data_IF_949976270396
#
_entry.id   IF_949976270396
#
_cell.length_a   1.000
_cell.length_b   1.000
_cell.length_c   1.000
_cell.angle_alpha   90.00
_cell.angle_beta   90.00
_cell.angle_gamma   90.00
#
_symmetry.space_group_name_H-M   'P 1'
#
loop_
_entity.id
_entity.type
_entity.pdbx_description
1 polymer ?
#
# COMPACT_ATOMS: atom_id res chain seq x y z
N UNK A 1 -36.38 39.21 40.67
CA UNK A 1 -37.55 38.25 40.73
C UNK A 1 -36.94 36.73 40.66
N UNK A 2 -36.21 36.43 41.62
CA UNK A 2 -36.28 35.48 42.07
C UNK A 2 -36.95 34.15 42.70
N UNK A 3 -36.76 33.36 43.00
CA UNK A 3 -36.43 32.00 42.31
C UNK A 3 -37.43 30.44 42.02
N UNK A 4 -37.10 29.76 42.21
CA UNK A 4 -37.54 28.22 42.76
C UNK A 4 -36.53 27.14 41.88
N UNK A 5 -35.64 26.32 42.73
CA UNK A 5 -35.20 25.79 43.57
C UNK A 5 -36.07 24.14 43.04
N UNK A 6 -34.92 22.98 43.45
CA UNK A 6 -35.22 21.75 44.22
C UNK A 6 -35.87 20.42 42.84
N UNK A 7 -34.79 19.37 42.47
CA UNK A 7 -34.65 18.22 43.54
C UNK A 7 -33.67 17.22 42.31
N UNK A 8 -32.64 16.87 43.70
CA UNK A 8 -32.17 15.43 43.40
C UNK A 8 -33.01 14.38 44.24
N UNK A 9 -32.98 13.50 43.87
CA UNK A 9 -32.61 12.16 44.50
C UNK A 9 -31.68 11.47 44.58
N UNK A 10 -30.80 11.05 45.02
CA UNK A 10 -30.45 10.00 46.05
C UNK A 10 -30.46 8.72 45.75
N UNK A 11 -29.00 8.53 45.77
CA UNK A 11 -28.04 6.73 46.28
C UNK A 11 -29.05 5.83 45.76
N UNK A 12 -28.97 4.79 45.62
CA UNK A 12 -29.17 3.19 46.08
C UNK A 12 -28.72 2.07 45.91
N UNK A 13 -27.86 2.16 46.95
CA UNK A 13 -26.50 1.00 47.34
C UNK A 13 -26.73 -0.33 46.97
N UNK A 14 -25.97 -1.25 46.67
CA UNK A 14 -25.55 -2.20 46.83
C UNK A 14 -26.36 -3.51 47.35
N UNK A 15 -25.83 -3.95 46.12
CA UNK A 15 -26.03 -5.92 46.55
C UNK A 15 -24.64 -6.40 45.93
N UNK A 16 -23.91 -6.99 46.84
CA UNK A 16 -23.17 -8.26 46.72
C UNK A 16 -23.63 -9.57 46.80
N UNK A 17 -23.38 -10.58 45.87
CA UNK A 17 -23.18 -11.50 45.75
C UNK A 17 -22.60 -12.40 44.56
N UNK A 18 -22.00 -14.34 44.49
CA UNK A 18 -21.12 -14.33 45.07
C UNK A 18 -19.88 -15.41 43.84
N UNK A 19 -18.71 -14.77 44.37
CA UNK A 19 -17.75 -15.68 43.54
C UNK A 19 -17.59 -17.51 43.50
N UNK A 20 -17.80 -17.76 42.54
CA UNK A 20 -17.68 -18.94 41.94
C UNK A 20 -16.20 -19.21 41.46
N UNK A 21 -15.09 -20.18 42.09
CA UNK A 21 -14.26 -20.67 41.08
C UNK A 21 -14.70 -21.47 40.55
N UNK A 22 -14.14 -21.29 39.37
CA UNK A 22 -14.13 -22.08 38.35
C UNK A 22 -12.73 -22.61 37.99
N UNK A 23 -11.96 -23.38 38.58
CA UNK A 23 -10.86 -24.27 38.24
C UNK A 23 -11.04 -24.78 36.60
N UNK A 24 -9.55 -24.45 36.02
CA UNK A 24 -9.19 -24.74 34.55
C UNK A 24 -8.73 -26.86 34.66
N UNK A 25 -9.34 -27.91 34.10
CA UNK A 25 -8.58 -28.81 33.95
C UNK A 25 -7.49 -28.51 32.92
N UNK A 26 -6.88 -28.92 33.66
CA UNK A 26 -5.40 -29.55 32.47
C UNK A 26 -6.00 -30.76 31.59
N UNK A 27 -5.59 -30.72 30.50
CA UNK A 27 -5.57 -31.94 29.58
C UNK A 27 -4.34 -32.59 29.46
N UNK A 28 -4.25 -33.95 29.80
CA UNK A 28 -3.57 -35.10 29.83
C UNK A 28 -2.23 -34.83 28.69
N UNK A 29 -0.70 -35.27 29.05
CA UNK A 29 0.10 -35.30 27.65
C UNK A 29 0.24 -36.20 26.78
N UNK A 30 0.14 -36.00 25.58
CA UNK A 30 0.51 -36.86 24.50
C UNK A 30 2.10 -37.18 24.19
N UNK A 31 2.69 -38.48 25.12
CA UNK A 31 3.81 -38.93 24.55
C UNK A 31 4.08 -38.70 22.91
N UNK A 32 5.33 -38.19 23.02
CA UNK A 32 5.71 -38.34 21.28
C UNK A 32 7.48 -39.32 21.45
N UNK A 33 6.61 -40.53 20.49
CA UNK A 33 8.11 -41.52 20.62
C UNK A 33 9.02 -40.99 19.90
N UNK A 34 10.43 -41.34 20.36
CA UNK A 34 11.79 -40.42 20.14
C UNK A 34 12.39 -41.65 19.13
N UNK A 35 12.55 -40.86 17.66
CA UNK A 35 13.02 -41.28 16.63
C UNK A 35 15.14 -41.29 16.92
N UNK A 36 15.39 -42.51 17.08
CA UNK A 36 16.70 -43.23 17.33
C UNK A 36 17.22 -42.64 15.44
N UNK A 37 17.87 -41.71 15.50
CA UNK A 37 19.10 -41.71 14.07
C UNK A 37 20.29 -42.80 13.97
N UNK A 38 20.19 -43.64 13.31
CA UNK A 38 21.06 -44.35 12.69
C UNK A 38 21.94 -43.92 11.34
N UNK A 39 23.60 -43.45 11.64
CA UNK A 39 24.23 -43.40 10.11
C UNK A 39 24.51 -44.24 9.44
N UNK A 40 23.52 -43.65 8.13
CA UNK A 40 24.12 -44.71 7.35
C UNK A 40 25.09 -44.12 5.74
N UNK A 41 25.93 -44.60 5.80
CA UNK A 41 26.49 -44.35 4.45
C UNK A 41 26.05 -43.55 3.33
N UNK A 42 27.38 -42.58 2.69
CA UNK A 42 26.98 -42.31 1.23
C UNK A 42 27.56 -43.36 -0.40
N UNK A 43 26.66 -43.92 -0.61
CA UNK A 43 27.08 -44.26 -2.20
C UNK A 43 26.62 -43.18 -3.47
N UNK A 44 28.40 -42.82 -3.54
CA UNK A 44 28.46 -42.29 -5.09
C UNK A 44 28.02 -42.91 -5.95
N UNK A 45 27.22 -42.78 -7.04
CA UNK A 45 27.00 -43.37 -8.17
C UNK A 45 27.01 -42.65 -9.37
N UNK A 46 28.45 -42.50 -9.94
CA UNK A 46 28.45 -42.39 -11.17
C UNK A 46 27.68 -42.79 -12.28
N UNK A 47 27.21 -41.69 -13.36
CA UNK A 47 26.21 -42.33 -14.49
C UNK A 47 26.66 -41.49 -15.23
N UNK A 48 27.46 -42.74 -16.17
CA UNK A 48 28.39 -41.79 -17.32
C UNK A 48 27.52 -41.56 -18.42
N UNK A 49 27.59 -40.62 -19.29
CA UNK A 49 26.41 -40.22 -20.40
C UNK A 49 27.05 -40.95 -21.79
N UNK A 50 25.93 -42.00 -21.62
CA UNK A 50 26.07 -43.04 -23.44
C UNK A 50 25.19 -41.53 -24.69
N UNK A 51 26.11 -41.17 -25.13
CA UNK A 51 25.43 -40.54 -26.97
C UNK A 51 24.87 -41.36 -27.41
N UNK A 52 23.30 -41.29 -27.88
CA UNK A 52 22.50 -42.12 -28.65
C UNK A 52 22.04 -41.09 -29.70
N UNK A 53 22.64 -41.20 -31.19
CA UNK A 53 22.21 -40.30 -32.17
C UNK A 53 20.74 -41.08 -32.54
N UNK A 54 20.19 -40.00 -32.78
CA UNK A 54 19.24 -40.17 -33.41
C UNK A 54 18.62 -40.08 -34.94
N UNK A 55 17.93 -41.18 -36.13
CA UNK A 55 17.57 -41.07 -36.75
C UNK A 55 16.63 -39.97 -37.35
N UNK A 56 17.15 -38.91 -38.72
CA UNK A 56 16.51 -38.03 -38.98
C UNK A 56 14.96 -38.57 -39.90
N UNK A 57 13.69 -38.62 -39.73
CA UNK A 57 12.62 -39.32 -40.26
C UNK A 57 11.82 -37.63 -40.58
N UNK A 58 11.96 -37.41 -41.90
CA UNK A 58 10.65 -36.21 -42.56
C UNK A 58 10.14 -36.44 -42.37
N UNK A 59 8.76 -35.63 -41.86
CA UNK A 59 7.54 -35.63 -41.96
C UNK A 59 7.19 -34.59 -43.10
N UNK A 60 5.96 -34.45 -43.43
CA UNK A 60 5.30 -33.32 -44.37
C UNK A 60 4.39 -32.72 -43.83
N UNK A 61 4.32 -31.33 -44.02
CA UNK A 61 3.68 -30.24 -43.34
C UNK A 61 2.08 -30.29 -43.90
N UNK A 62 1.43 -29.96 -42.88
CA UNK A 62 0.20 -29.67 -42.84
C UNK A 62 -0.12 -28.41 -42.43
N UNK A 63 -0.03 -27.53 -43.24
CA UNK A 63 -0.03 -26.49 -43.21
C UNK A 63 -1.61 -25.66 -42.35
N UNK A 64 -1.45 -25.73 -40.65
CA UNK A 64 -2.73 -25.27 -40.16
C UNK A 64 -2.67 -23.49 -39.84
N UNK A 65 -3.29 -22.74 -40.37
CA UNK A 65 -3.27 -21.43 -40.24
C UNK A 65 -3.85 -20.89 -38.77
N UNK A 66 -2.77 -20.71 -37.57
CA UNK A 66 -3.15 -20.05 -36.33
C UNK A 66 -3.60 -18.58 -37.18
N UNK A 67 -4.55 -17.87 -36.15
CA UNK A 67 -4.28 -16.54 -36.34
C UNK A 67 -3.62 -15.70 -35.78
N UNK A 68 -2.86 -15.02 -36.70
CA UNK A 68 -1.92 -14.09 -36.36
C UNK A 68 -2.00 -13.08 -35.26
N UNK A 69 -1.57 -13.64 -34.28
CA UNK A 69 -0.68 -12.77 -33.10
C UNK A 69 -0.57 -10.97 -33.75
N UNK A 70 -0.81 -10.47 -33.29
CA UNK A 70 -0.85 -9.15 -33.13
C UNK A 70 0.51 -8.47 -33.06
N UNK A 71 0.74 -8.00 -33.91
CA UNK A 71 2.66 -8.11 -33.73
C UNK A 71 2.64 -7.01 -32.84
N UNK A 72 2.98 -7.23 -31.87
CA UNK A 72 3.45 -6.03 -30.23
C UNK A 72 4.67 -5.46 -30.99
N UNK A 73 4.03 -3.66 -31.07
CA UNK A 73 5.38 -3.14 -31.47
C UNK A 73 6.78 -3.49 -30.31
N UNK A 74 7.70 -3.66 -30.80
CA UNK A 74 9.18 -3.90 -29.92
C UNK A 74 9.57 -2.27 -30.46
N UNK A 75 9.04 -1.26 -29.14
CA UNK A 75 9.81 -0.32 -28.77
C UNK A 75 9.62 0.82 -28.51
N UNK A 76 8.07 0.59 -28.25
CA UNK A 76 7.47 1.69 -27.20
C UNK A 76 7.11 1.42 -25.70
N UNK A 77 7.72 2.57 -24.92
CA UNK A 77 7.50 2.12 -23.54
C UNK A 77 5.60 1.68 -23.04
N UNK A 78 5.53 0.57 -22.46
CA UNK A 78 4.49 0.70 -21.45
C UNK A 78 4.23 1.80 -20.88
N UNK A 79 2.65 2.02 -20.74
CA UNK A 79 1.83 3.26 -19.64
C UNK A 79 2.41 3.05 -18.48
N UNK A 80 2.95 2.25 -17.91
CA UNK A 80 3.45 2.20 -16.31
C UNK A 80 5.01 2.49 -16.40
N UNK A 81 6.14 2.31 -17.54
CA UNK A 81 7.13 2.72 -18.18
C UNK A 81 7.13 4.48 -18.11
N UNK A 82 5.92 4.78 -18.92
CA UNK A 82 5.64 6.46 -19.12
C UNK A 82 5.18 6.94 -17.63
N UNK A 83 4.53 6.34 -17.09
CA UNK A 83 4.33 7.19 -15.85
C UNK A 83 5.49 6.74 -14.51
N UNK A 84 6.43 6.10 -15.20
CA UNK A 84 7.63 5.44 -13.79
C UNK A 84 8.63 6.95 -14.47
N UNK A 85 8.85 7.16 -15.53
CA UNK A 85 9.72 7.91 -16.61
C UNK A 85 9.66 9.84 -16.13
N UNK A 86 7.40 9.83 -15.99
CA UNK A 86 7.14 11.33 -15.34
C UNK A 86 7.77 11.12 -13.69
N UNK A 87 7.18 10.11 -13.05
CA UNK A 87 7.60 10.43 -11.35
C UNK A 87 8.77 10.81 -11.23
N UNK A 88 10.26 9.68 -11.78
CA UNK A 88 11.46 10.13 -11.44
C UNK A 88 12.09 11.20 -12.09
N UNK A 89 11.39 12.16 -13.26
CA UNK A 89 11.68 13.31 -13.54
C UNK A 89 11.22 14.35 -12.39
N UNK A 90 10.34 13.97 -12.10
CA UNK A 90 9.43 14.95 -10.51
C UNK A 90 10.46 14.80 -9.78
N UNK A 91 10.81 13.71 -9.25
CA UNK A 91 11.99 13.31 -8.09
C UNK A 91 13.15 13.85 -8.37
N UNK A 92 13.90 13.95 -9.30
CA UNK A 92 15.18 14.69 -9.54
C UNK A 92 14.85 16.19 -9.85
N UNK A 93 13.85 16.25 -10.46
CA UNK A 93 13.21 18.15 -10.52
C UNK A 93 13.89 19.00 -8.75
N UNK A 94 12.63 18.25 -8.14
CA UNK A 94 12.71 18.47 -6.48
C UNK A 94 14.13 18.62 -6.28
N UNK A 95 15.00 17.81 -6.28
CA UNK A 95 16.20 17.19 -5.89
C UNK A 95 17.16 18.03 -6.48
N UNK A 96 17.12 18.30 -8.09
CA UNK A 96 18.14 19.51 -8.46
C UNK A 96 17.72 21.32 -8.52
N UNK A 97 16.97 21.73 -7.66
CA UNK A 97 16.35 22.85 -7.51
C UNK A 97 17.04 23.46 -6.30
N UNK A 98 18.32 22.65 -5.78
CA UNK A 98 19.11 23.39 -5.25
C UNK A 98 20.12 24.18 -5.56
N UNK A 99 20.02 24.79 -6.75
CA UNK A 99 20.69 25.74 -7.20
C UNK A 99 19.56 27.24 -8.67
N UNK A 100 18.19 27.09 -8.27
CA UNK A 100 17.41 27.62 -8.75
C UNK A 100 16.40 28.35 -7.92
N UNK A 101 16.21 29.82 -8.09
CA UNK A 101 14.91 30.26 -7.12
C UNK A 101 13.75 29.46 -7.09
N UNK A 102 13.23 28.37 -7.08
CA UNK A 102 11.99 27.82 -6.90
C UNK A 102 12.62 26.84 -5.50
N UNK A 103 11.80 27.34 -4.86
CA UNK A 103 11.38 26.40 -3.17
C UNK A 103 11.34 24.86 -3.19
N UNK A 104 12.34 23.88 -3.14
CA UNK A 104 11.14 22.70 -3.06
C UNK A 104 9.79 22.04 -2.22
N UNK A 105 9.34 21.78 -2.99
CA UNK A 105 8.36 21.27 -2.53
C UNK A 105 7.79 20.73 -1.07
N UNK A 106 8.95 20.40 -0.61
CA UNK A 106 9.35 19.33 0.31
C UNK A 106 10.71 19.66 0.69
N UNK A 107 11.35 20.21 2.00
CA UNK A 107 12.51 20.18 2.96
C UNK A 107 12.91 19.18 2.83
N UNK A 108 14.34 18.69 2.57
CA UNK A 108 15.17 17.36 3.14
C UNK A 108 14.76 16.94 4.45
N UNK A 109 14.45 15.37 4.30
CA UNK A 109 14.26 14.88 5.68
C UNK A 109 14.96 15.01 6.81
N UNK A 110 15.95 15.08 6.23
CA UNK A 110 17.05 15.23 7.73
C UNK A 110 16.86 16.54 8.51
N UNK A 111 15.92 17.67 7.46
CA UNK A 111 15.90 18.96 8.79
C UNK A 111 14.26 18.87 9.12
N UNK A 112 13.51 17.58 9.18
CA UNK A 112 12.38 17.80 9.60
C UNK A 112 12.42 17.28 10.80
N UNK A 113 11.55 17.80 11.76
CA UNK A 113 11.23 17.61 13.49
C UNK A 113 10.07 16.88 13.88
N UNK A 114 9.91 15.98 13.67
CA UNK A 114 8.52 15.35 13.32
C UNK A 114 8.68 15.52 15.25
N UNK A 115 7.03 15.14 15.39
CA UNK A 115 6.24 15.12 16.71
C UNK A 115 5.36 13.79 16.77
N UNK A 116 5.06 13.14 17.45
CA UNK A 116 4.13 12.44 17.79
C UNK A 116 2.88 12.59 17.03
N UNK A 117 2.44 13.61 17.81
CA UNK A 117 0.97 14.08 17.22
C UNK A 117 1.19 14.58 16.09
N UNK A 118 2.00 15.03 14.84
CA UNK A 118 2.39 15.44 13.54
C UNK A 118 2.37 14.20 12.58
N UNK A 119 2.79 13.36 13.17
CA UNK A 119 3.10 11.64 13.04
C UNK A 119 1.26 11.09 12.75
N UNK A 120 0.76 11.08 13.94
CA UNK A 120 -0.72 10.78 14.20
C UNK A 120 -1.24 11.88 13.02
N UNK A 121 -1.36 12.60 12.98
CA UNK A 121 -2.20 13.43 11.85
C UNK A 121 -1.76 12.93 10.44
N UNK A 122 -0.50 12.50 9.94
CA UNK A 122 -0.40 12.44 9.09
C UNK A 122 -1.05 10.85 8.54
N UNK A 123 -0.78 9.80 9.53
CA UNK A 123 -1.59 8.62 9.34
C UNK A 123 -2.83 8.34 9.57
N UNK A 124 -3.67 9.49 10.38
CA UNK A 124 -5.25 9.90 10.29
C UNK A 124 -5.63 10.06 8.67
N UNK A 125 -4.65 10.74 7.95
CA UNK A 125 -5.07 11.24 6.25
C UNK A 125 -4.42 10.70 5.96
N UNK A 126 -3.82 9.85 5.57
CA UNK A 126 -3.21 8.76 4.58
C UNK A 126 -4.32 7.83 4.95
N UNK A 127 -4.87 7.71 6.63
CA UNK A 127 -6.03 6.16 6.13
C UNK A 127 -7.08 6.62 5.06
N UNK A 128 -7.29 8.01 6.30
CA UNK A 128 -8.58 8.59 5.04
C UNK A 128 -8.78 8.47 3.68
N UNK A 129 -7.29 8.86 2.97
CA UNK A 129 -7.01 8.73 1.85
C UNK A 129 -7.22 7.37 1.03
N UNK A 130 -6.11 6.47 1.85
CA UNK A 130 -6.56 4.80 1.30
C UNK A 130 -7.59 4.54 1.48
N UNK A 131 -8.57 4.59 2.34
CA UNK A 131 -9.89 4.39 3.09
C UNK A 131 -11.00 5.01 1.11
N UNK A 132 -10.75 5.85 0.96
CA UNK A 132 -11.38 6.39 -0.16
C UNK A 132 -10.85 5.57 -1.62
N UNK A 133 -9.70 5.51 -1.91
CA UNK A 133 -9.46 4.92 -3.09
C UNK A 133 -10.06 3.62 -3.31
N UNK A 134 -9.56 3.04 -1.93
CA UNK A 134 -10.23 1.60 -2.05
C UNK A 134 -11.57 1.43 -2.03
N UNK A 135 -12.47 1.89 -1.44
CA UNK A 135 -13.60 2.34 -1.41
C UNK A 135 -14.43 2.73 -2.93
N UNK A 136 -13.55 3.60 -3.79
CA UNK A 136 -13.69 3.72 -5.10
C UNK A 136 -13.21 2.01 -6.27
N UNK A 137 -12.80 2.32 -5.81
CA UNK A 137 -11.98 0.27 -6.11
C UNK A 137 -13.09 -0.53 -6.30
N UNK A 138 -13.35 -0.65 -4.43
CA UNK A 138 -14.39 -1.91 -4.25
C UNK A 138 -15.91 -1.90 -4.94
N UNK A 139 -16.29 -0.16 -5.11
CA UNK A 139 -17.46 0.20 -6.17
C UNK A 139 -17.86 -0.56 -7.09
N UNK A 140 -16.39 -0.18 -8.08
CA UNK A 140 -15.79 -0.66 -9.18
C UNK A 140 -17.24 -0.17 -10.15
N UNK A 141 -17.31 1.32 -9.89
CA UNK A 141 -18.72 2.40 -10.34
C UNK A 141 -17.66 1.74 -12.44
N UNK A 142 -16.59 2.03 -12.40
CA UNK A 142 -15.87 2.14 -14.01
C UNK A 142 -15.49 0.28 -13.81
N UNK A 143 -16.29 -0.08 -14.77
CA UNK A 143 -16.01 -1.49 -14.65
C UNK A 143 -14.63 -1.84 -14.32
N UNK A 144 -13.59 -1.27 -15.61
CA UNK A 144 -12.12 -2.01 -15.00
C UNK A 144 -11.29 -1.57 -13.65
N UNK A 145 -11.95 -0.98 -12.83
CA UNK A 145 -11.10 -0.72 -11.20
C UNK A 145 -11.15 -1.92 -10.78
N UNK A 146 -12.29 -3.03 -11.07
CA UNK A 146 -12.36 -4.04 -10.34
C UNK A 146 -10.78 -4.76 -10.49
N UNK A 147 -10.29 -4.35 -11.38
CA UNK A 147 -9.46 -5.23 -11.37
C UNK A 147 -8.08 -5.08 -10.57
N UNK A 148 -8.17 -4.04 -9.93
CA UNK A 148 -7.44 -3.40 -8.83
C UNK A 148 -7.86 -3.77 -7.41
N UNK A 149 -9.00 -4.63 -7.42
CA UNK A 149 -9.25 -5.37 -5.97
C UNK A 149 -8.29 -6.31 -5.65
N UNK A 150 -8.05 -6.30 -4.17
CA UNK A 150 -7.51 -7.35 -3.48
C UNK A 150 -6.14 -7.51 -4.32
N UNK A 151 -5.53 -6.81 -4.66
CA UNK A 151 -3.68 -5.94 -4.99
C UNK A 151 -2.96 -6.62 -4.42
N UNK A 152 -3.08 -7.04 -2.51
CA UNK A 152 -2.15 -7.10 -1.25
C UNK A 152 -1.84 -5.80 -1.07
N UNK A 153 -1.62 -4.53 -1.75
CA UNK A 153 -0.89 -2.93 -1.72
C UNK A 153 -2.09 -2.30 -1.06
N UNK A 154 -3.42 -2.74 -0.55
CA UNK A 154 -4.33 -2.01 0.21
C UNK A 154 -3.38 -1.79 2.01
N UNK A 155 -3.91 -0.26 1.93
CA UNK A 155 -3.50 -0.11 3.85
C UNK A 155 -3.81 0.30 4.45
N UNK A 156 -5.61 0.56 3.95
CA UNK A 156 -6.48 0.92 5.05
C UNK A 156 -6.59 0.56 6.11
N UNK A 157 -7.01 -1.05 6.44
CA UNK A 157 -6.73 -2.10 7.58
C UNK A 157 -5.47 -1.71 8.21
N UNK A 158 -4.22 -2.07 7.49
CA UNK A 158 -3.11 -1.37 7.78
C UNK A 158 -2.96 -0.31 9.36
N UNK A 159 -3.16 0.91 8.72
CA UNK A 159 -3.56 2.24 8.88
C UNK A 159 -4.68 2.03 10.77
N UNK A 160 -6.08 1.21 10.41
CA UNK A 160 -6.70 1.47 11.24
C UNK A 160 -5.68 0.24 12.78
N UNK A 161 -5.33 -0.12 12.30
CA UNK A 161 -4.08 -1.23 13.37
C UNK A 161 -3.16 -0.69 14.22
N UNK A 162 -2.89 0.45 13.27
CA UNK A 162 -1.63 1.30 13.65
C UNK A 162 -1.81 2.18 14.52
N UNK A 163 -3.26 2.56 14.19
CA UNK A 163 -3.96 3.49 14.96
C UNK A 163 -4.81 3.73 16.34
N UNK A 164 -5.22 2.25 16.04
CA UNK A 164 -5.71 1.41 17.54
C UNK A 164 -4.35 1.68 17.96
N UNK A 165 -3.59 0.66 18.27
CA UNK A 165 -2.27 0.37 18.48
C UNK A 165 -1.55 1.91 19.28
N UNK A 166 -1.59 2.83 19.16
CA UNK A 166 -1.36 4.32 19.25
C UNK A 166 -2.71 4.67 20.63
N UNK A 167 -3.60 4.39 20.31
CA UNK A 167 -4.97 4.54 20.98
C UNK A 167 -4.80 3.61 22.67
N UNK A 168 -4.22 2.82 22.15
CA UNK A 168 -3.96 1.96 23.43
C UNK A 168 -2.78 2.07 24.26
N UNK A 169 -1.50 3.37 23.59
CA UNK A 169 -0.30 4.04 24.43
C UNK A 169 -1.18 5.11 24.81
N UNK A 170 -2.13 4.94 25.22
CA UNK A 170 -2.59 6.61 25.86
C UNK A 170 -2.70 8.15 24.89
N UNK A 171 -1.95 7.56 23.33
CA UNK A 171 -2.60 8.99 22.80
C UNK A 171 -4.25 9.07 22.24
N UNK A 172 -4.29 10.18 21.82
CA UNK A 172 -5.58 10.87 21.42
C UNK A 172 -5.32 10.84 20.00
N UNK A 173 -6.32 10.08 19.26
CA UNK A 173 -6.03 9.91 17.27
C UNK A 173 -6.79 11.35 17.44
N UNK A 174 -6.16 12.06 16.35
CA UNK A 174 -6.78 13.71 15.82
C UNK A 174 -8.02 13.40 15.04
N UNK A 175 -8.40 14.28 14.43
CA UNK A 175 -9.67 14.41 13.53
C UNK A 175 -8.84 14.34 12.08
N UNK A 176 -9.24 14.06 10.91
CA UNK A 176 -8.92 13.93 9.49
C UNK A 176 -8.10 15.72 9.66
N UNK A 177 -7.30 15.90 9.19
CA UNK A 177 -6.83 17.34 8.29
C UNK A 177 -7.55 18.15 6.99
N UNK A 178 -7.33 19.06 7.03
CA UNK A 178 -8.17 20.19 5.71
C UNK A 178 -7.29 19.27 4.33
N UNK A 179 -5.93 18.78 4.62
CA UNK A 179 -5.08 18.34 3.85
C UNK A 179 -5.99 16.42 3.22
N UNK A 180 -6.10 16.07 4.13
CA UNK A 180 -6.83 14.42 4.10
C UNK A 180 -8.20 15.06 3.66
N UNK A 181 -8.95 15.43 4.03
CA UNK A 181 -10.56 15.60 3.41
C UNK A 181 -10.20 16.27 2.35
N UNK A 182 -9.52 17.00 2.21
CA UNK A 182 -9.68 17.88 0.52
C UNK A 182 -8.85 16.60 -0.38
N UNK A 183 -8.03 15.88 -0.18
CA UNK A 183 -7.83 14.85 -1.05
C UNK A 183 -8.61 13.71 -1.50
N UNK A 184 -9.01 13.45 -0.10
CA UNK A 184 -10.29 12.12 -0.59
C UNK A 184 -11.43 12.54 -1.34
N UNK A 185 -12.12 13.78 -0.88
CA UNK A 185 -12.96 14.35 -1.82
C UNK A 185 -12.58 14.54 -3.28
N UNK A 186 -11.51 14.76 -3.80
CA UNK A 186 -10.77 15.10 -4.88
C UNK A 186 -10.84 13.56 -5.71
N UNK A 187 -10.13 12.90 -5.00
CA UNK A 187 -9.97 11.22 -5.44
C UNK A 187 -11.82 11.17 -6.35
N UNK A 188 -12.44 11.86 -4.71
CA UNK A 188 -13.86 10.92 -5.46
C UNK A 188 -14.37 11.54 -6.49
N UNK A 189 -14.12 13.01 -6.92
CA UNK A 189 -14.38 13.39 -7.68
C UNK A 189 -13.87 12.84 -9.09
N UNK A 190 -12.14 12.83 -9.36
CA UNK A 190 -11.50 12.56 -10.40
C UNK A 190 -11.95 10.74 -10.52
N UNK A 191 -12.74 10.20 -10.17
CA UNK A 191 -13.05 8.73 -10.16
C UNK A 191 -14.17 8.86 -10.96
N UNK A 192 -15.27 10.01 -11.42
CA UNK A 192 -16.22 9.96 -11.82
C UNK A 192 -15.61 10.55 -12.82
N UNK A 193 -15.23 11.69 -12.96
CA UNK A 193 -15.03 12.72 -14.09
C UNK A 193 -14.08 12.52 -15.46
N UNK A 194 -12.75 11.72 -14.43
CA UNK A 194 -11.60 12.02 -15.30
C UNK A 194 -11.14 10.52 -14.60
N UNK A 195 -11.76 9.14 -15.02
CA UNK A 195 -11.15 7.82 -14.86
C UNK A 195 -9.74 7.36 -15.17
N UNK A 196 -9.34 7.64 -16.32
CA UNK A 196 -7.83 7.37 -16.40
C UNK A 196 -6.88 7.92 -15.25
N UNK A 197 -7.10 9.48 -15.11
CA UNK A 197 -6.03 10.23 -14.62
C UNK A 197 -6.46 10.16 -12.65
N UNK A 198 -7.56 9.15 -12.38
CA UNK A 198 -7.93 8.74 -11.05
C UNK A 198 -6.64 7.57 -10.88
N UNK A 199 -6.37 7.18 -11.74
CA UNK A 199 -5.41 5.54 -11.77
C UNK A 199 -3.61 6.14 -11.57
N UNK A 200 -3.52 7.65 -11.59
CA UNK A 200 -2.50 8.26 -11.55
C UNK A 200 -2.04 8.19 -9.72
N UNK A 201 -3.46 8.84 -9.03
CA UNK A 201 -3.53 9.22 -7.74
C UNK A 201 -3.14 7.56 -7.21
N UNK A 202 -3.57 6.75 -7.41
CA UNK A 202 -3.93 5.07 -7.42
C UNK A 202 -2.03 4.41 -7.42
N UNK A 203 -1.51 4.63 -8.86
CA UNK A 203 -0.31 4.39 -8.60
C UNK A 203 0.58 5.23 -7.69
N UNK A 204 0.44 6.48 -7.47
CA UNK A 204 1.67 7.23 -7.05
C UNK A 204 1.40 7.30 -5.63
N UNK A 205 0.33 6.88 -4.70
CA UNK A 205 0.30 6.22 -3.47
C UNK A 205 0.38 5.24 -3.24
N UNK A 206 0.13 3.84 -3.90
CA UNK A 206 0.91 2.38 -3.17
C UNK A 206 2.43 2.23 -4.07
N UNK A 207 2.57 2.82 -4.89
CA UNK A 207 4.07 2.85 -5.73
C UNK A 207 5.07 3.95 -5.11
N UNK A 208 4.72 5.25 -4.14
CA UNK A 208 5.16 5.92 -3.84
C UNK A 208 5.32 5.92 -2.38
N UNK A 209 4.37 5.26 -1.75
CA UNK A 209 4.52 4.67 -0.13
C UNK A 209 5.39 3.29 -0.41
N UNK A 210 5.18 2.29 -0.79
CA UNK A 210 5.91 1.35 -0.85
C UNK A 210 7.46 1.15 -1.09
N UNK A 211 8.19 2.35 -1.74
CA UNK A 211 9.37 2.77 -1.85
C UNK A 211 9.61 4.18 -0.60
N UNK A 212 9.90 5.38 -1.30
CA UNK A 212 10.13 6.54 -0.34
C UNK A 212 9.50 6.40 0.49
N UNK A 213 7.99 5.91 0.74
CA UNK A 213 7.49 6.38 1.84
C UNK A 213 7.73 5.32 3.28
N UNK A 214 8.50 4.44 3.14
CA UNK A 214 8.95 3.23 3.93
C UNK A 214 10.36 3.69 4.35
N UNK A 215 11.12 4.57 3.50
CA UNK A 215 12.22 4.87 3.96
C UNK A 215 11.87 6.36 4.82
N UNK A 216 11.02 7.04 4.69
CA UNK A 216 10.62 8.02 5.10
C UNK A 216 9.88 7.96 6.68
N UNK A 217 9.40 6.85 6.27
CA UNK A 217 8.30 6.21 7.77
C UNK A 217 9.56 5.52 9.25
N UNK A 218 10.83 5.14 8.37
CA UNK A 218 11.56 4.69 9.09
C UNK A 218 12.47 5.80 10.15
N UNK A 219 12.94 6.41 8.99
CA UNK A 219 13.40 7.84 9.53
C UNK A 219 12.75 8.66 10.88
N UNK A 220 11.19 9.19 10.46
CA UNK A 220 10.59 9.99 11.15
C UNK A 220 10.05 8.48 12.42
N UNK A 221 9.96 7.51 12.54
CA UNK A 221 10.01 6.69 13.52
C UNK A 221 11.65 6.56 14.76
N UNK A 222 12.48 7.05 13.88
CA UNK A 222 13.77 7.03 14.74
C UNK A 222 13.78 8.07 15.48
N UNK A 223 13.07 9.53 14.60
CA UNK A 223 13.34 10.71 15.29
C UNK A 223 12.44 11.10 16.69
N UNK A 224 11.07 9.94 16.14
CA UNK A 224 10.01 10.13 17.22
C UNK A 224 10.44 8.96 18.52
N UNK A 225 11.69 8.33 18.71
CA UNK A 225 11.55 7.49 19.51
C UNK A 225 10.53 6.02 19.10
N UNK A 226 10.03 6.00 18.11
CA UNK A 226 8.84 5.25 18.02
C UNK A 226 9.30 3.29 18.09
N UNK A 227 8.92 2.94 19.17
CA UNK A 227 9.47 1.02 19.42
C UNK A 227 9.27 0.27 18.29
N UNK A 228 7.56 0.74 17.59
CA UNK A 228 6.87 -0.39 17.27
C UNK A 228 7.15 -0.41 15.51
N UNK A 229 7.37 -0.98 14.99
CA UNK A 229 7.68 -1.45 13.32
C UNK A 229 6.00 -1.19 12.83
N UNK A 230 5.24 -0.27 12.00
CA UNK A 230 4.03 -0.17 12.04
C UNK A 230 3.52 -1.15 10.67
N UNK A 231 2.37 -1.57 10.71
CA UNK A 231 1.53 -2.41 9.67
C UNK A 231 1.82 -1.71 8.45
N UNK A 232 1.33 -0.48 8.70
CA UNK A 232 1.29 0.62 7.43
C UNK A 232 2.79 0.55 6.54
N UNK A 233 3.63 -0.17 6.67
CA UNK A 233 5.34 -0.13 6.40
C UNK A 233 5.28 -1.71 5.72
N UNK A 234 4.43 -2.49 6.00
CA UNK A 234 4.90 -4.04 5.87
C UNK A 234 3.49 -4.54 4.97
N UNK A 235 3.40 -5.24 4.32
CA UNK A 235 3.23 -6.21 3.31
C UNK A 235 3.08 -7.82 3.77
N UNK A 236 2.02 -8.29 3.43
CA UNK A 236 1.76 -9.56 3.74
C UNK A 236 2.42 -10.32 2.10
N UNK A 237 3.48 -11.35 1.87
CA UNK A 237 3.98 -11.66 0.74
C UNK A 237 5.24 -10.59 0.13
N UNK A 238 4.90 -11.45 -1.12
CA UNK A 238 6.70 -11.00 -1.75
C UNK A 238 5.78 -8.90 -2.42
N UNK A 239 6.01 -8.30 -1.56
CA UNK A 239 5.90 -6.42 -2.26
C UNK A 239 6.57 -6.50 -3.88
N UNK A 240 7.41 -6.84 -4.30
CA UNK A 240 8.24 -6.62 -5.15
C UNK A 240 6.72 -7.46 -6.90
N UNK A 241 6.54 -8.88 -6.07
CA UNK A 241 5.36 -9.75 -6.70
C UNK A 241 3.83 -8.55 -7.21
N UNK A 242 3.48 -8.47 -5.73
CA UNK A 242 2.41 -7.39 -6.06
C UNK A 242 2.85 -6.54 -6.93
N UNK A 243 3.45 -5.87 -6.53
CA UNK A 243 3.64 -4.36 -7.66
C UNK A 243 3.24 -4.96 -8.89
N UNK A 244 4.58 -5.77 -8.97
CA UNK A 244 4.19 -6.09 -10.76
C UNK A 244 2.90 -6.92 -10.88
N UNK A 245 2.54 -7.13 -10.44
CA UNK A 245 1.01 -7.94 -10.68
C UNK A 245 -0.24 -6.56 -10.89
N UNK A 246 0.02 -5.42 -9.92
CA UNK A 246 -0.70 -4.03 -10.34
C UNK A 246 -0.09 -3.38 -11.91
N UNK A 247 1.26 -3.77 -12.24
CA UNK A 247 1.98 -2.59 -13.23
C UNK A 247 1.12 -3.35 -14.31
N UNK A 248 1.52 -4.82 -14.07
CA UNK A 248 0.59 -5.84 -15.53
C UNK A 248 -1.03 -5.33 -15.92
N UNK A 249 -1.79 -5.08 -14.53
CA UNK A 249 -3.10 -4.25 -14.97
C UNK A 249 -3.12 -3.10 -15.10
N UNK A 250 -2.26 -2.70 -15.00
CA UNK A 250 -2.57 -0.73 -15.48
C UNK A 250 -2.11 -0.84 -17.02
N UNK A 251 -1.25 -2.04 -17.06
CA UNK A 251 -0.82 -1.45 -18.32
C UNK A 251 -1.88 -2.23 -19.16
N UNK A 252 -2.65 -3.49 -18.75
CA UNK A 252 -3.82 -4.21 -19.43
C UNK A 252 -4.49 -2.68 -19.34
N UNK A 253 -5.19 -2.88 -18.56
CA UNK A 253 -6.17 -1.63 -18.72
C UNK A 253 -6.01 -0.59 -19.83
N UNK A 254 -4.79 0.16 -19.19
CA UNK A 254 -4.67 1.03 -20.35
C UNK A 254 -4.43 0.94 -21.96
N UNK A 255 -4.39 -0.45 -22.26
CA UNK A 255 -4.16 -0.97 -23.76
C UNK A 255 -5.61 -0.59 -23.88
N UNK A 256 -6.50 -0.16 -23.33
CA UNK A 256 -7.60 0.54 -23.96
C UNK A 256 -8.14 2.04 -24.41
N UNK A 257 -7.08 2.38 -23.99
CA UNK A 257 -6.94 3.92 -23.72
C UNK A 257 -6.28 4.99 -25.03
N UNK A 258 -7.12 6.04 -25.26
CA UNK A 258 -6.88 6.65 -26.64
C UNK A 258 -4.90 7.09 -25.94
N UNK A 259 -4.19 7.62 -26.46
CA UNK A 259 -3.39 8.50 -26.54
C UNK A 259 -2.94 9.79 -25.57
N UNK A 260 -4.35 10.40 -25.91
CA UNK A 260 -4.97 11.69 -25.32
C UNK A 260 -5.22 11.53 -23.35
N UNK A 261 -5.80 9.86 -23.46
CA UNK A 261 -6.11 9.77 -22.17
C UNK A 261 -5.27 9.27 -21.18
N UNK A 262 -4.23 8.61 -21.83
CA UNK A 262 -2.85 8.50 -21.43
C UNK A 262 -2.09 9.87 -20.88
N UNK A 263 -1.95 10.48 -21.95
CA UNK A 263 -1.23 11.75 -21.62
C UNK A 263 -2.12 12.79 -19.85
N UNK A 264 -3.25 12.72 -19.93
CA UNK A 264 -4.05 13.38 -19.41
C UNK A 264 -3.77 12.34 -18.10
N UNK A 265 -3.29 11.29 -18.17
CA UNK A 265 -2.85 10.24 -16.52
C UNK A 265 -0.92 11.15 -16.36
N UNK A 266 -0.86 11.24 -17.71
CA UNK A 266 1.03 11.43 -17.19
C UNK A 266 1.02 13.07 -16.44
N UNK A 267 0.14 13.82 -17.01
CA UNK A 267 -0.44 15.20 -16.85
C UNK A 267 -0.82 15.58 -15.08
N UNK A 268 -1.72 14.16 -14.94
CA UNK A 268 -2.21 14.52 -13.18
C UNK A 268 -1.28 14.20 -12.21
N UNK A 269 -0.03 13.15 -12.69
CA UNK A 269 1.46 13.04 -11.72
C UNK A 269 1.70 14.15 -11.43
N UNK A 270 2.72 15.30 -11.57
CA UNK A 270 2.45 16.45 -10.55
C UNK A 270 1.48 16.70 -9.71
N UNK A 271 0.07 16.83 -10.09
CA UNK A 271 -1.14 17.01 -9.22
C UNK A 271 -0.97 15.69 -7.73
N UNK A 272 -0.77 14.66 -8.49
CA UNK A 272 -0.48 13.85 -7.16
C UNK A 272 0.45 13.72 -6.47
N UNK A 273 1.63 14.26 -7.17
CA UNK A 273 2.61 13.98 -6.24
C UNK A 273 2.92 15.75 -5.05
N UNK A 274 2.36 16.65 -5.39
CA UNK A 274 1.59 17.63 -4.60
C UNK A 274 1.21 17.51 -3.40
N UNK A 275 -0.44 16.70 -3.95
CA UNK A 275 -1.54 16.30 -2.58
C UNK A 275 -0.36 15.43 -1.49
N UNK A 276 0.60 14.59 -2.45
CA UNK A 276 1.01 13.49 -1.47
C UNK A 276 2.22 14.54 -0.20
N UNK A 277 2.66 15.21 -0.82
CA UNK A 277 3.12 16.26 -0.14
C UNK A 277 2.60 17.00 0.73
N UNK A 278 1.03 17.24 0.43
CA UNK A 278 0.59 18.28 1.57
C UNK A 278 0.32 17.26 3.19
N UNK A 279 -0.06 16.34 2.51
CA UNK A 279 -0.36 15.01 3.86
C UNK A 279 0.91 14.97 4.29
N UNK A 280 2.56 15.15 4.05
CA UNK A 280 3.37 14.94 5.03
C UNK A 280 3.69 16.16 5.51
N UNK A 281 3.22 17.13 5.41
CA UNK A 281 3.58 18.52 5.68
C UNK A 281 3.09 18.43 7.64
N UNK A 282 2.46 17.51 7.72
CA UNK A 282 2.05 17.80 9.31
C UNK A 282 3.72 16.92 9.85
N UNK A 283 4.27 16.64 9.09
CA UNK A 283 5.76 15.55 9.49
C UNK A 283 6.95 17.12 9.96
N UNK A 284 7.24 18.00 9.05
CA UNK A 284 8.02 19.14 8.84
C UNK A 284 8.42 19.79 10.37
N UNK A 285 7.18 19.98 11.13
CA UNK A 285 7.55 20.43 12.27
C UNK A 285 7.07 20.00 13.52
#
# INVERSE_FOLDING_TARGET
MAPAWLSVPRALSLERAPTSCFRPEQPAGRVVPAVLRRPGTVVVVSVAATRRRRPVVAAAAAATTAPAASGEERGKPSFVEEMRAVAMRLHSRDQSMHGEKEVPLEPPVATWDPTVEGFLRFLVDNKLVFETLEAIVGRAAIPWYAEFRNTGLERSEALEKDLEWFRQQGHTIPEPSTAGIAYASFLEELSEKEPPAFTTHFYNLYFGHSAGGVIIGKKIAEKINLQKELEFYQWEGNLSQLQQNVRDKLNQVASGWSREGRDRCLDEMEKSFIRSVDLRRHMFT
#
